data_IF_591603862816
#
_entry.id   IF_591603862816
#
_cell.length_a   1.000
_cell.length_b   1.000
_cell.length_c   1.000
_cell.angle_alpha   90.00
_cell.angle_beta   90.00
_cell.angle_gamma   90.00
#
_symmetry.space_group_name_H-M   'P 1'
#
loop_
_entity.id
_entity.type
_entity.pdbx_description
1 polymer ?
#
# COMPACT_ATOMS: atom_id res chain seq x y z
N UNK A 1 3.52 -54.91 26.30
CA UNK A 1 3.26 -55.46 25.11
C UNK A 1 3.71 -53.90 24.06
N UNK A 2 4.68 -54.69 23.31
CA UNK A 2 5.30 -54.44 22.31
C UNK A 2 4.92 -53.88 20.95
N UNK A 3 4.76 -53.14 20.37
CA UNK A 3 4.45 -52.78 19.01
C UNK A 3 5.68 -51.68 18.53
N UNK A 4 6.40 -52.69 17.64
CA UNK A 4 8.04 -51.76 16.93
C UNK A 4 7.04 -51.37 15.38
N UNK A 5 7.45 -50.33 15.06
CA UNK A 5 7.51 -49.78 13.66
C UNK A 5 8.62 -49.10 12.82
N UNK A 6 9.20 -50.00 12.48
CA UNK A 6 10.72 -50.06 11.28
C UNK A 6 10.55 -48.80 10.48
N UNK A 7 11.35 -48.06 10.67
CA UNK A 7 12.23 -47.15 9.13
C UNK A 7 12.29 -47.94 8.15
N UNK A 8 11.62 -47.40 6.70
CA UNK A 8 11.62 -47.51 5.27
C UNK A 8 12.79 -46.24 4.65
N UNK A 9 14.11 -46.82 4.53
CA UNK A 9 15.00 -45.71 3.94
C UNK A 9 14.62 -45.95 2.41
N UNK A 10 14.63 -44.35 1.82
CA UNK A 10 15.03 -44.73 0.50
C UNK A 10 15.81 -43.99 0.09
N UNK A 11 16.72 -44.66 -0.76
CA UNK A 11 17.38 -44.10 -1.18
C UNK A 11 17.64 -45.32 -2.67
N UNK A 12 18.26 -44.54 -3.45
CA UNK A 12 18.67 -44.77 -4.82
C UNK A 12 17.69 -44.64 -6.04
N UNK A 13 17.76 -43.63 -7.23
CA UNK A 13 17.77 -43.56 -8.70
C UNK A 13 18.46 -42.95 -9.10
N UNK A 14 19.28 -42.82 -9.41
CA UNK A 14 20.10 -41.77 -10.40
C UNK A 14 19.70 -42.94 -11.48
N UNK A 15 19.40 -42.05 -12.26
CA UNK A 15 19.32 -42.29 -14.03
C UNK A 15 20.33 -41.08 -14.83
N UNK A 16 21.55 -41.46 -15.36
CA UNK A 16 22.49 -41.00 -16.01
C UNK A 16 21.96 -40.98 -17.56
N UNK A 17 21.70 -39.54 -17.83
CA UNK A 17 21.32 -39.41 -19.64
C UNK A 17 22.32 -38.82 -20.24
N UNK A 18 22.60 -39.46 -21.14
CA UNK A 18 24.01 -38.81 -22.18
C UNK A 18 23.79 -37.30 -23.17
N UNK A 19 24.73 -36.49 -22.79
CA UNK A 19 24.75 -35.99 -23.59
C UNK A 19 25.58 -35.68 -24.42
N UNK A 20 24.62 -35.58 -25.78
CA UNK A 20 25.20 -35.55 -27.31
C UNK A 20 25.03 -34.24 -27.61
N UNK A 21 27.08 -33.94 -27.96
CA UNK A 21 26.80 -33.20 -28.37
C UNK A 21 27.25 -32.79 -30.06
N UNK A 22 25.77 -31.88 -30.26
CA UNK A 22 26.00 -31.65 -32.01
C UNK A 22 26.74 -30.17 -32.23
N UNK A 23 27.50 -30.35 -33.22
CA UNK A 23 28.48 -29.65 -33.70
C UNK A 23 27.97 -28.87 -34.90
N UNK A 24 27.34 -27.98 -35.32
CA UNK A 24 27.21 -27.35 -36.25
C UNK A 24 27.73 -26.06 -37.00
N UNK A 25 28.95 -26.85 -37.95
CA UNK A 25 29.81 -25.56 -38.72
C UNK A 25 28.61 -24.79 -39.65
N UNK A 26 28.60 -24.02 -39.29
CA UNK A 26 27.71 -22.52 -40.22
C UNK A 26 28.87 -21.72 -40.76
N UNK A 27 28.18 -21.93 -42.49
CA UNK A 27 28.71 -21.31 -43.19
C UNK A 27 28.65 -19.58 -43.18
N UNK A 28 29.94 -18.78 -43.11
CA UNK A 28 29.75 -17.36 -43.12
C UNK A 28 29.13 -16.81 -44.59
N UNK A 29 27.73 -16.24 -44.81
CA UNK A 29 27.42 -15.93 -46.41
C UNK A 29 27.68 -14.35 -46.32
N UNK A 30 27.73 -13.43 -47.03
CA UNK A 30 28.71 -11.58 -47.13
C UNK A 30 27.53 -11.07 -46.41
N UNK A 31 27.71 -10.08 -46.22
CA UNK A 31 27.19 -9.02 -45.53
C UNK A 31 26.17 -8.53 -46.89
N UNK A 32 24.80 -8.19 -47.02
CA UNK A 32 24.13 -7.58 -47.98
C UNK A 32 24.26 -6.45 -47.55
N UNK A 33 24.34 -5.08 -48.60
CA UNK A 33 24.53 -3.26 -48.49
C UNK A 33 22.87 -3.23 -47.53
N UNK A 34 22.98 -1.80 -46.66
CA UNK A 34 21.83 -1.81 -46.32
C UNK A 34 20.79 -1.09 -47.28
N UNK A 35 19.73 -1.26 -47.62
CA UNK A 35 18.67 -0.50 -48.41
C UNK A 35 18.43 0.63 -47.93
N UNK A 36 18.75 1.84 -48.65
CA UNK A 36 17.90 3.49 -48.47
C UNK A 36 16.76 3.32 -48.46
N UNK A 37 15.83 3.11 -47.08
CA UNK A 37 14.60 3.63 -47.11
C UNK A 37 14.35 4.85 -47.07
N UNK A 38 13.40 5.48 -47.72
CA UNK A 38 12.64 6.60 -47.92
C UNK A 38 12.13 6.91 -46.79
N UNK A 39 12.04 8.24 -46.10
CA UNK A 39 10.79 7.99 -45.37
C UNK A 39 9.19 8.20 -45.97
N UNK A 40 8.19 7.57 -45.57
CA UNK A 40 6.97 7.42 -45.59
C UNK A 40 6.71 8.27 -45.07
N UNK A 41 5.54 9.13 -45.56
CA UNK A 41 5.09 10.37 -45.44
C UNK A 41 3.56 9.36 -44.79
N UNK A 42 3.46 9.78 -43.34
CA UNK A 42 2.29 9.24 -42.89
C UNK A 42 1.51 10.56 -42.68
N UNK A 43 0.19 10.65 -43.03
CA UNK A 43 -0.45 11.26 -43.29
C UNK A 43 -1.32 11.31 -41.70
N UNK A 44 -1.50 11.95 -41.28
CA UNK A 44 -2.39 11.81 -39.94
C UNK A 44 -3.62 11.85 -40.56
N UNK A 45 -4.06 10.48 -40.14
CA UNK A 45 -5.61 10.09 -39.89
C UNK A 45 -6.43 10.45 -38.82
N UNK A 46 -6.75 12.05 -38.84
CA UNK A 46 -7.77 12.43 -37.98
C UNK A 46 -8.94 11.80 -37.83
N UNK A 47 -8.63 10.58 -36.66
CA UNK A 47 -9.49 9.79 -35.79
C UNK A 47 -10.72 11.28 -35.11
N UNK A 48 -11.86 10.86 -34.80
CA UNK A 48 -12.79 11.74 -34.13
C UNK A 48 -11.87 11.74 -32.47
N UNK A 49 -11.78 13.00 -32.07
CA UNK A 49 -11.03 13.69 -31.26
C UNK A 49 -12.12 12.45 -30.18
N UNK A 50 -11.44 11.91 -29.48
CA UNK A 50 -11.52 11.25 -27.77
C UNK A 50 -10.91 12.34 -27.24
N UNK A 51 -12.23 13.04 -27.13
CA UNK A 51 -11.54 13.97 -25.69
C UNK A 51 -11.12 13.64 -24.69
N UNK A 52 -9.80 14.23 -24.33
CA UNK A 52 -9.20 13.45 -23.24
C UNK A 52 -9.95 13.49 -21.78
N UNK A 53 -10.83 12.65 -21.31
CA UNK A 53 -11.47 12.54 -19.85
C UNK A 53 -10.43 13.87 -19.03
N UNK A 54 -11.25 14.47 -18.53
CA UNK A 54 -10.50 15.19 -17.67
C UNK A 54 -9.51 14.90 -16.50
N UNK A 55 -8.43 14.94 -16.27
CA UNK A 55 -8.01 13.73 -14.73
C UNK A 55 -8.87 14.33 -13.92
N UNK A 56 -9.40 13.16 -13.28
CA UNK A 56 -9.62 13.54 -11.91
C UNK A 56 -8.40 13.71 -10.73
N UNK A 57 -9.25 15.32 -9.99
CA UNK A 57 -8.13 15.61 -9.11
C UNK A 57 -8.90 15.55 -7.72
N UNK A 58 -7.81 15.99 -6.63
CA UNK A 58 -8.19 15.84 -5.62
C UNK A 58 -8.88 17.45 -5.38
N UNK A 59 -9.75 17.55 -4.24
CA UNK A 59 -10.22 19.12 -4.15
C UNK A 59 -8.80 20.04 -3.56
N UNK A 60 -9.13 21.31 -4.69
CA UNK A 60 -7.98 22.49 -4.30
C UNK A 60 -8.31 22.87 -2.58
N UNK A 61 -7.42 24.03 -1.84
CA UNK A 61 -7.26 24.42 -0.68
C UNK A 61 -7.79 23.79 0.60
N UNK A 62 -7.83 22.22 0.82
CA UNK A 62 -7.27 21.69 1.74
C UNK A 62 -5.87 21.27 2.09
N UNK A 63 -5.69 21.27 3.17
CA UNK A 63 -3.98 21.04 4.01
C UNK A 63 -4.38 19.48 3.98
N UNK A 64 -5.91 19.10 4.82
CA UNK A 64 -5.69 17.24 5.01
C UNK A 64 -6.63 16.95 4.26
N UNK A 65 -6.82 15.89 3.41
CA UNK A 65 -7.61 15.48 2.80
C UNK A 65 -8.39 14.59 3.38
N UNK A 66 -9.88 14.27 3.10
CA UNK A 66 -10.35 12.86 4.00
C UNK A 66 -10.92 11.71 3.01
N UNK A 67 -10.32 10.65 3.65
CA UNK A 67 -11.02 9.44 2.74
C UNK A 67 -11.44 8.40 3.61
N UNK A 68 -11.88 7.22 3.11
CA UNK A 68 -12.03 6.20 3.37
C UNK A 68 -11.38 4.86 2.96
N UNK A 69 -10.88 3.44 3.53
CA UNK A 69 -10.72 2.57 2.52
C UNK A 69 -12.31 1.76 1.84
N UNK A 70 -11.50 1.60 0.57
CA UNK A 70 -13.05 0.72 -0.27
C UNK A 70 -13.58 -0.20 0.38
N UNK A 71 -12.74 -0.83 1.30
CA UNK A 71 -13.36 -1.89 2.13
C UNK A 71 -14.48 -1.72 3.44
N UNK A 72 -14.75 -0.08 3.49
CA UNK A 72 -15.49 0.48 4.88
C UNK A 72 -16.77 0.28 3.74
N UNK A 73 -16.67 0.53 1.98
CA UNK A 73 -17.79 1.22 1.50
C UNK A 73 -18.47 -0.47 1.18
N UNK A 74 -19.72 -0.44 0.78
CA UNK A 74 -20.49 -1.97 0.77
C UNK A 74 -20.17 -2.36 -0.54
N UNK A 75 -19.82 -3.43 -0.75
CA UNK A 75 -19.47 -4.11 -1.78
C UNK A 75 -20.31 -4.87 -2.73
N UNK A 76 -22.01 -4.70 -1.96
CA UNK A 76 -23.14 -5.49 -2.50
C UNK A 76 -24.23 -4.47 -2.29
N UNK A 77 -25.41 -4.35 -2.76
CA UNK A 77 -26.64 -3.79 -2.55
C UNK A 77 -27.76 -4.82 -3.38
N UNK A 78 -28.71 -4.69 -2.28
CA UNK A 78 -29.92 -5.44 -2.68
C UNK A 78 -29.69 -7.26 -3.57
N UNK A 79 -28.51 -7.30 -2.83
CA UNK A 79 -27.96 -8.83 -3.42
C UNK A 79 -26.75 -8.87 -4.48
N UNK A 80 -26.67 -8.05 -5.42
CA UNK A 80 -25.89 -7.63 -5.94
C UNK A 80 -24.58 -6.87 -6.25
N UNK A 81 -23.39 -7.64 -6.71
CA UNK A 81 -21.97 -6.69 -6.15
C UNK A 81 -22.53 -5.43 -7.53
N UNK A 82 -21.93 -4.72 -6.78
CA UNK A 82 -21.33 -2.96 -6.52
C UNK A 82 -20.01 -3.15 -8.07
N UNK A 83 -20.22 -3.27 -8.99
CA UNK A 83 -18.98 -2.24 -9.86
C UNK A 83 -18.05 -1.04 -9.00
N UNK A 84 -16.51 -1.10 -8.79
CA UNK A 84 -15.77 0.26 -8.40
C UNK A 84 -16.33 1.13 -8.36
N UNK A 85 -16.76 1.70 -9.42
CA UNK A 85 -17.29 3.21 -9.95
C UNK A 85 -18.22 3.47 -9.00
N UNK A 86 -19.33 2.25 -8.89
CA UNK A 86 -20.10 2.60 -7.86
C UNK A 86 -20.37 2.73 -6.46
N UNK A 87 -19.10 1.81 -5.97
CA UNK A 87 -18.61 1.93 -4.58
C UNK A 87 -17.99 3.04 -4.36
N UNK A 88 -17.08 3.75 -4.96
CA UNK A 88 -16.59 5.42 -5.14
C UNK A 88 -17.31 6.43 -4.79
N UNK A 89 -18.56 6.28 -5.69
CA UNK A 89 -20.04 7.37 -5.82
C UNK A 89 -20.58 7.39 -4.14
N UNK A 90 -20.43 6.24 -3.48
CA UNK A 90 -20.94 5.99 -2.75
C UNK A 90 -20.18 6.96 -1.28
N UNK A 91 -18.97 6.77 -1.18
CA UNK A 91 -17.46 7.57 -0.76
C UNK A 91 -18.00 9.42 -0.93
N UNK A 92 -18.02 9.41 -2.48
CA UNK A 92 -18.46 10.95 -2.36
C UNK A 92 -19.65 11.59 -2.40
N UNK A 93 -21.00 10.51 -1.98
CA UNK A 93 -22.03 10.66 -1.31
C UNK A 93 -22.03 11.22 0.09
N UNK A 94 -21.51 10.62 0.59
CA UNK A 94 -20.65 10.28 2.14
C UNK A 94 -19.96 11.57 2.46
N UNK A 95 -19.19 12.24 1.39
CA UNK A 95 -18.78 13.72 1.47
C UNK A 95 -17.33 13.40 1.44
N UNK A 96 -16.50 12.10 1.30
CA UNK A 96 -15.41 11.83 1.22
C UNK A 96 -14.35 12.54 -0.06
N UNK A 97 -13.35 13.28 0.07
CA UNK A 97 -12.62 13.73 -0.97
C UNK A 97 -11.82 12.75 -2.40
N UNK A 98 -12.06 11.34 -1.55
CA UNK A 98 -11.49 10.00 -1.87
C UNK A 98 -11.53 9.42 -1.63
N UNK A 99 -10.92 7.73 -2.25
CA UNK A 99 -10.90 6.54 -1.55
C UNK A 99 -9.20 6.05 -1.49
N UNK A 100 -9.18 5.45 -0.67
CA UNK A 100 -7.86 4.34 -0.29
C UNK A 100 -7.99 2.88 -0.81
N UNK A 101 -7.57 2.74 -2.01
CA UNK A 101 -8.07 1.26 -2.94
C UNK A 101 -7.58 0.37 -2.10
N UNK A 102 -8.04 0.10 -1.00
CA UNK A 102 -7.43 -0.93 -0.06
C UNK A 102 -7.12 -2.69 -0.43
N UNK A 103 -8.39 -2.79 -1.59
CA UNK A 103 -8.23 -4.05 -2.30
C UNK A 103 -7.82 -4.38 -3.60
N UNK A 104 -6.74 -3.44 -3.94
CA UNK A 104 -5.96 -3.32 -5.47
C UNK A 104 -6.01 -4.64 -6.04
N UNK A 105 -5.76 -5.60 -5.05
CA UNK A 105 -5.73 -7.12 -5.91
C UNK A 105 -6.59 -7.52 -6.56
N UNK A 106 -7.97 -6.98 -6.53
CA UNK A 106 -9.33 -7.58 -7.02
C UNK A 106 -9.45 -7.07 -8.48
N UNK A 107 -8.16 -6.09 -8.40
CA UNK A 107 -8.67 -4.80 -9.92
C UNK A 107 -7.64 -4.77 -10.53
N UNK A 108 -7.01 -4.84 -12.13
CA UNK A 108 -6.83 -4.53 -13.10
C UNK A 108 -6.02 -2.84 -12.92
N UNK A 109 -5.37 -2.64 -13.46
CA UNK A 109 -4.93 -1.31 -13.64
C UNK A 109 -5.83 -0.26 -14.61
N UNK A 110 -6.24 -1.10 -15.71
CA UNK A 110 -7.32 -0.60 -16.58
C UNK A 110 -8.95 -0.20 -15.81
N UNK A 111 -9.26 -0.99 -14.80
CA UNK A 111 -10.70 -1.43 -14.25
C UNK A 111 -10.40 -0.44 -12.83
N UNK A 112 -9.21 0.21 -12.64
CA UNK A 112 -8.75 1.22 -11.41
C UNK A 112 -9.32 2.45 -12.22
N UNK A 113 -8.34 2.92 -13.65
CA UNK A 113 -8.19 3.75 -14.51
C UNK A 113 -9.73 4.49 -14.85
N UNK A 114 -11.09 3.04 -15.40
CA UNK A 114 -12.51 3.66 -15.62
C UNK A 114 -13.04 3.66 -14.51
N UNK A 115 -13.02 3.27 -13.43
CA UNK A 115 -13.92 3.92 -12.18
C UNK A 115 -13.33 4.89 -12.00
N UNK A 116 -12.11 5.41 -12.05
CA UNK A 116 -11.99 6.53 -11.28
C UNK A 116 -12.66 7.74 -12.41
N UNK A 117 -12.43 7.44 -13.91
CA UNK A 117 -13.21 7.71 -14.79
C UNK A 117 -14.15 8.40 -14.55
N UNK A 118 -15.42 7.16 -14.21
CA UNK A 118 -16.67 7.04 -14.38
C UNK A 118 -17.29 7.60 -13.19
N UNK A 119 -16.72 7.52 -12.01
CA UNK A 119 -17.32 8.33 -10.79
C UNK A 119 -17.06 9.81 -10.66
N UNK A 120 -16.06 9.92 -11.13
CA UNK A 120 -15.05 10.88 -10.83
C UNK A 120 -14.82 11.44 -9.19
N UNK A 121 -14.14 10.09 -8.38
CA UNK A 121 -13.41 10.42 -7.69
C UNK A 121 -12.02 10.13 -7.52
N UNK A 122 -11.59 10.46 -6.83
CA UNK A 122 -10.09 10.55 -6.51
C UNK A 122 -9.71 9.40 -5.69
N UNK A 123 -8.35 8.34 -6.14
CA UNK A 123 -7.99 7.02 -5.34
C UNK A 123 -6.82 7.60 -5.10
N UNK A 124 -6.36 7.81 -4.22
CA UNK A 124 -5.26 8.34 -4.02
C UNK A 124 -4.18 7.46 -3.36
N UNK A 125 -4.65 6.14 -3.35
CA UNK A 125 -3.61 5.41 -2.61
C UNK A 125 -4.46 3.57 -3.12
N UNK A 126 -3.40 2.68 -2.97
CA UNK A 126 -3.23 1.35 -3.14
C UNK A 126 -3.09 0.42 -2.55
N UNK A 127 -3.84 -0.76 -2.15
CA UNK A 127 -3.49 -1.64 -0.69
C UNK A 127 -3.43 -2.83 -1.36
N UNK A 128 -2.68 -3.88 -1.37
CA UNK A 128 -2.70 -5.58 -1.37
C UNK A 128 -3.03 -6.29 -0.27
N UNK A 129 -3.71 -6.53 0.39
CA UNK A 129 -3.86 -7.46 1.67
C UNK A 129 -3.35 -8.90 1.56
N UNK A 130 -2.50 -9.30 0.75
CA UNK A 130 -1.83 -9.92 0.83
C UNK A 130 -0.18 -9.75 1.30
N UNK A 131 -0.62 -8.99 1.37
CA UNK A 131 1.10 -8.47 2.44
C UNK A 131 1.29 -8.81 3.92
N UNK A 132 0.60 -8.94 4.02
CA UNK A 132 -0.25 -10.32 5.58
C UNK A 132 0.30 -11.51 5.60
N UNK A 133 0.18 -11.99 3.97
CA UNK A 133 0.35 -13.68 4.34
C UNK A 133 1.67 -14.20 3.33
N UNK A 134 1.94 -12.84 2.42
CA UNK A 134 3.06 -12.85 1.67
C UNK A 134 4.17 -12.02 1.74
N UNK A 135 5.19 -11.91 2.78
CA UNK A 135 5.57 -11.03 3.42
C UNK A 135 6.87 -10.71 3.06
N UNK A 136 7.51 -9.60 3.18
CA UNK A 136 9.01 -9.08 2.16
C UNK A 136 10.19 -9.26 3.09
N UNK A 137 9.74 -9.85 4.76
CA UNK A 137 10.75 -10.81 5.38
C UNK A 137 10.91 -12.04 6.29
N UNK A 138 9.69 -12.72 4.98
CA UNK A 138 9.79 -14.39 4.91
C UNK A 138 11.40 -15.02 5.17
N UNK A 139 11.31 -16.15 5.21
CA UNK A 139 12.36 -17.04 5.15
C UNK A 139 12.49 -17.65 3.14
N UNK A 140 11.28 -17.77 3.60
CA UNK A 140 10.58 -18.25 1.70
C UNK A 140 10.99 -17.25 0.66
N UNK A 141 12.17 -17.62 -0.10
CA UNK A 141 12.24 -16.87 -1.29
C UNK A 141 11.28 -16.87 -2.24
N UNK A 142 10.45 -18.18 -2.17
CA UNK A 142 9.59 -17.80 -3.42
C UNK A 142 8.21 -16.69 -3.07
N UNK A 143 7.95 -16.95 -1.41
CA UNK A 143 7.09 -15.74 -0.90
C UNK A 143 7.32 -14.66 -0.68
N UNK A 144 8.65 -13.95 -0.85
CA UNK A 144 9.40 -12.76 -0.84
C UNK A 144 9.09 -12.21 -2.33
N UNK A 145 9.21 -13.19 -3.66
CA UNK A 145 8.96 -13.03 -4.61
C UNK A 145 7.63 -12.74 -5.35
N UNK A 146 6.66 -13.30 -4.74
CA UNK A 146 5.28 -13.08 -4.40
C UNK A 146 5.28 -11.41 -3.99
N UNK A 147 5.63 -11.70 -2.79
CA UNK A 147 5.26 -10.02 -2.45
C UNK A 147 5.94 -9.14 -3.01
N UNK A 148 6.83 -8.77 -3.70
CA UNK A 148 7.61 -8.18 -4.47
C UNK A 148 6.52 -7.94 -5.67
N UNK A 149 6.24 -9.20 -6.55
CA UNK A 149 5.34 -8.71 -7.60
C UNK A 149 3.74 -8.17 -7.06
N UNK A 150 2.92 -8.65 -5.64
CA UNK A 150 2.31 -8.23 -5.36
C UNK A 150 2.27 -6.37 -4.79
N UNK A 151 3.48 -5.93 -4.75
CA UNK A 151 3.61 -4.31 -4.54
C UNK A 151 4.05 -3.76 -6.09
N UNK A 152 4.70 -4.39 -7.10
CA UNK A 152 4.64 -3.83 -8.53
C UNK A 152 3.10 -3.60 -8.99
N UNK A 153 2.22 -4.65 -8.26
CA UNK A 153 0.91 -4.68 -8.95
C UNK A 153 0.40 -3.54 -8.73
N UNK A 154 0.33 -3.06 -7.03
CA UNK A 154 0.05 -2.27 -6.26
C UNK A 154 0.44 -0.78 -6.63
N UNK A 155 1.91 -0.72 -7.37
CA UNK A 155 2.00 0.62 -7.71
C UNK A 155 1.62 0.91 -9.41
N UNK A 156 1.51 -0.23 -10.17
CA UNK A 156 0.47 0.10 -11.46
C UNK A 156 -0.88 0.73 -11.12
N UNK A 157 -1.63 -0.14 -10.32
CA UNK A 157 -3.32 0.50 -10.10
C UNK A 157 -2.61 2.04 -9.20
N UNK A 158 -1.98 1.74 -8.42
CA UNK A 158 -2.31 3.50 -7.90
C UNK A 158 -1.72 4.23 -8.73
N UNK A 159 -0.93 4.62 -9.48
CA UNK A 159 -0.30 5.07 -11.21
C UNK A 159 -1.84 5.08 -12.04
N UNK A 160 -2.30 4.12 -12.15
CA UNK A 160 -3.23 3.96 -13.11
C UNK A 160 -4.56 4.96 -12.64
N UNK A 161 -5.03 4.57 -11.48
CA UNK A 161 -6.06 5.56 -10.97
C UNK A 161 -5.39 6.92 -10.79
N UNK A 162 -4.11 7.55 -11.09
CA UNK A 162 -4.23 8.81 -10.44
C UNK A 162 -3.59 9.31 -8.83
N UNK A 163 -3.34 7.91 -8.34
CA UNK A 163 -3.09 8.20 -7.04
C UNK A 163 -1.33 8.71 -6.88
N UNK A 164 -1.57 8.33 -5.61
CA UNK A 164 0.25 9.48 -5.21
C UNK A 164 0.78 8.30 -3.90
N UNK A 165 0.55 7.04 -3.88
CA UNK A 165 2.10 6.29 -3.16
C UNK A 165 0.74 4.97 -3.39
N UNK A 166 1.41 3.98 -2.31
CA UNK A 166 1.62 2.65 -2.04
C UNK A 166 1.24 2.43 -0.50
N UNK A 167 0.51 1.62 0.17
CA UNK A 167 0.46 1.18 1.39
C UNK A 167 1.10 -0.04 1.74
N UNK A 168 2.40 -0.82 2.42
CA UNK A 168 2.71 -1.91 2.90
C UNK A 168 2.98 -2.09 3.96
N UNK A 169 2.30 -3.13 4.77
CA UNK A 169 2.94 -3.85 5.67
C UNK A 169 4.32 -4.51 5.62
N UNK A 170 5.23 -4.14 6.33
CA UNK A 170 6.48 -5.08 5.76
C UNK A 170 7.13 -6.08 6.32
N UNK A 171 6.04 -6.85 6.79
CA UNK A 171 6.49 -8.40 7.31
C UNK A 171 6.22 -8.31 9.21
N UNK A 172 6.44 -9.28 9.52
CA UNK A 172 6.39 -9.65 10.87
C UNK A 172 7.33 -9.48 11.69
N UNK A 173 7.62 -9.50 12.75
CA UNK A 173 9.02 -9.75 13.96
C UNK A 173 9.08 -11.02 14.48
N UNK A 174 8.05 -12.03 14.05
CA UNK A 174 8.22 -13.39 14.02
C UNK A 174 9.25 -14.36 13.18
N UNK A 175 9.58 -13.30 11.78
CA UNK A 175 10.35 -14.15 10.80
C UNK A 175 11.65 -14.52 10.61
N UNK A 176 12.40 -13.99 12.17
CA UNK A 176 13.26 -14.14 12.72
C UNK A 176 14.14 -12.99 13.49
N UNK A 177 15.32 -12.77 13.04
CA UNK A 177 16.68 -11.71 14.08
C UNK A 177 15.92 -10.34 13.53
N UNK A 178 15.87 -9.23 14.18
CA UNK A 178 15.66 -8.01 14.08
C UNK A 178 15.74 -7.28 12.76
N UNK A 179 17.58 -7.39 12.73
CA UNK A 179 18.70 -7.31 11.64
C UNK A 179 17.94 -7.88 10.52
N UNK A 180 17.88 -9.24 10.45
CA UNK A 180 18.19 -9.95 9.34
C UNK A 180 16.67 -9.65 8.37
N UNK A 181 15.45 -9.74 9.53
CA UNK A 181 14.04 -9.24 8.81
C UNK A 181 14.07 -8.01 8.11
N UNK A 182 14.62 -6.86 8.47
CA UNK A 182 14.48 -5.35 8.37
C UNK A 182 15.95 -5.61 6.87
N UNK A 183 16.71 -6.22 6.56
CA UNK A 183 18.01 -6.32 5.69
C UNK A 183 17.20 -6.80 4.42
N UNK A 184 15.98 -8.20 4.69
CA UNK A 184 15.34 -9.50 4.04
C UNK A 184 14.24 -8.02 3.07
N UNK A 185 13.74 -7.43 4.41
CA UNK A 185 12.64 -6.49 3.45
C UNK A 185 13.25 -5.16 2.99
N UNK A 186 14.39 -5.13 3.23
CA UNK A 186 15.37 -3.49 2.60
C UNK A 186 15.53 -4.05 1.32
N UNK A 187 15.98 -5.36 0.96
CA UNK A 187 16.99 -6.29 -0.17
C UNK A 187 15.38 -6.12 -1.23
N UNK A 188 14.31 -7.08 -0.83
CA UNK A 188 13.40 -6.76 -1.42
C UNK A 188 12.26 -5.65 -2.12
N UNK A 189 12.73 -4.75 -1.02
CA UNK A 189 11.91 -3.24 -1.80
C UNK A 189 12.96 -2.56 -2.27
N UNK A 190 13.90 -2.83 -2.64
CA UNK A 190 15.14 -2.17 -3.43
C UNK A 190 14.88 -2.62 -4.82
N UNK A 191 14.34 -3.83 -5.21
CA UNK A 191 14.19 -4.50 -6.68
C UNK A 191 13.19 -3.63 -7.04
N UNK A 192 11.58 -2.95 -6.36
CA UNK A 192 11.08 -2.10 -6.71
C UNK A 192 10.84 -1.11 -6.93
N UNK A 193 11.77 -0.36 -6.15
CA UNK A 193 12.13 1.35 -6.06
C UNK A 193 12.19 1.83 -7.57
N UNK A 194 13.16 1.32 -8.27
CA UNK A 194 13.20 1.91 -10.11
C UNK A 194 11.56 2.03 -10.30
N UNK A 195 10.86 1.04 -10.07
CA UNK A 195 9.49 0.96 -10.69
C UNK A 195 8.33 2.38 -9.73
N UNK A 196 8.42 2.33 -8.65
CA UNK A 196 8.16 3.16 -7.99
C UNK A 196 8.12 4.83 -8.55
N UNK A 197 10.19 5.12 -8.32
CA UNK A 197 10.36 6.30 -9.44
C UNK A 197 9.79 6.52 -10.68
N UNK A 198 9.88 5.20 -11.81
CA UNK A 198 9.40 5.58 -12.49
C UNK A 198 7.71 6.41 -12.90
N UNK A 199 6.90 5.29 -11.86
CA UNK A 199 5.75 6.02 -11.56
C UNK A 199 5.07 7.10 -11.02
N UNK A 200 5.96 7.58 -10.18
CA UNK A 200 5.72 8.20 -9.49
C UNK A 200 5.07 8.42 -8.04
N UNK A 201 5.27 6.88 -7.38
CA UNK A 201 4.47 6.50 -6.70
C UNK A 201 4.92 5.80 -5.42
N UNK A 202 5.19 6.83 -4.41
CA UNK A 202 5.74 6.53 -3.17
C UNK A 202 5.29 5.09 -2.50
N UNK A 203 6.44 4.40 -1.90
CA UNK A 203 5.93 3.03 -1.46
C UNK A 203 5.77 3.47 0.24
N UNK A 204 5.05 3.24 1.31
CA UNK A 204 4.48 4.07 2.15
C UNK A 204 4.76 2.88 3.00
N UNK A 205 5.47 2.73 4.50
CA UNK A 205 5.33 1.65 5.63
C UNK A 205 4.87 2.23 6.59
N UNK A 206 3.50 1.43 6.74
CA UNK A 206 2.42 1.21 7.83
C UNK A 206 3.39 0.58 9.40
N UNK A 207 2.44 1.38 10.22
CA UNK A 207 3.25 0.87 11.66
C UNK A 207 1.56 0.35 12.13
N UNK A 208 2.19 -0.97 12.60
CA UNK A 208 0.89 -2.46 12.55
C UNK A 208 1.51 -2.87 14.01
N UNK A 209 0.39 -3.54 14.69
CA UNK A 209 1.32 -4.62 15.68
C UNK A 209 1.78 -6.16 15.12
N UNK A 210 2.93 -5.87 14.42
CA UNK A 210 3.59 -6.84 13.92
C UNK A 210 4.87 -7.28 14.24
N UNK A 211 5.78 -6.20 15.64
CA UNK A 211 6.75 -6.28 16.42
C UNK A 211 8.02 -6.09 15.62
N UNK A 212 7.82 -5.27 14.61
CA UNK A 212 9.01 -4.38 13.48
C UNK A 212 9.39 -3.34 13.67
N UNK A 213 8.76 -2.48 13.87
CA UNK A 213 9.65 -1.04 14.02
C UNK A 213 9.42 -0.25 15.22
N UNK A 214 8.96 -1.12 16.30
CA UNK A 214 8.78 -1.10 18.03
C UNK A 214 8.46 -1.94 18.56
N UNK A 215 9.10 -1.86 19.59
CA UNK A 215 9.08 -2.80 20.57
C UNK A 215 7.35 -2.83 21.26
N UNK A 216 6.48 -3.55 21.58
CA UNK A 216 5.12 -3.66 22.07
C UNK A 216 5.31 -4.02 23.61
N UNK A 217 6.56 -4.48 24.25
CA UNK A 217 6.92 -5.21 25.50
C UNK A 217 7.40 -3.52 26.30
N UNK A 218 8.24 -2.88 25.32
CA UNK A 218 8.98 -1.41 25.68
C UNK A 218 7.93 -0.26 26.38
N UNK A 219 8.44 0.85 26.98
CA UNK A 219 7.73 2.01 27.51
C UNK A 219 7.04 2.72 26.80
N UNK A 220 5.75 3.15 26.54
CA UNK A 220 4.70 4.02 26.19
C UNK A 220 5.63 5.23 25.59
N UNK A 221 6.71 5.50 25.91
CA UNK A 221 7.79 6.66 25.83
C UNK A 221 8.59 6.32 24.73
N UNK A 222 8.58 4.99 24.29
CA UNK A 222 9.56 4.48 23.23
C UNK A 222 9.34 5.87 22.05
N UNK A 223 10.88 6.03 21.67
CA UNK A 223 11.09 6.54 20.27
C UNK A 223 10.91 6.38 19.20
N UNK A 224 11.00 6.48 18.38
CA UNK A 224 10.69 6.05 16.62
C UNK A 224 12.01 6.31 16.11
N UNK A 225 13.12 5.98 16.40
CA UNK A 225 14.35 5.97 16.46
C UNK A 225 14.61 4.76 15.54
N UNK A 226 14.36 3.67 15.45
CA UNK A 226 14.25 2.51 14.82
C UNK A 226 13.83 2.29 13.21
N UNK A 227 12.03 3.12 13.37
CA UNK A 227 11.66 3.55 12.36
C UNK A 227 11.94 4.08 11.23
N UNK A 228 12.38 5.79 11.77
CA UNK A 228 12.74 6.63 10.97
C UNK A 228 14.23 5.71 10.45
N UNK A 229 15.39 5.50 11.29
CA UNK A 229 16.74 4.59 10.30
C UNK A 229 16.24 3.83 9.19
N UNK A 230 15.32 2.95 9.86
CA UNK A 230 14.58 1.74 8.53
C UNK A 230 14.49 2.88 7.24
N UNK A 231 13.18 3.72 7.39
CA UNK A 231 12.83 4.78 6.25
C UNK A 231 14.25 5.16 5.75
N UNK A 232 14.93 5.91 6.36
CA UNK A 232 16.16 6.51 5.77
C UNK A 232 17.37 5.66 5.27
N UNK A 233 17.34 4.10 5.57
CA UNK A 233 18.50 3.43 5.22
C UNK A 233 18.09 2.75 3.59
N UNK A 234 16.95 3.23 2.99
CA UNK A 234 16.83 3.29 1.31
C UNK A 234 17.16 4.91 0.60
N UNK A 235 17.59 5.53 1.57
CA UNK A 235 17.94 6.97 0.59
C UNK A 235 17.21 7.32 -0.79
N UNK A 236 15.89 6.94 -0.46
CA UNK A 236 15.12 7.31 -1.33
C UNK A 236 13.97 8.32 -1.13
N UNK A 237 13.32 9.43 -1.73
CA UNK A 237 12.19 10.19 -1.62
C UNK A 237 11.07 8.87 -2.20
N UNK A 238 11.37 7.92 -2.35
CA UNK A 238 10.17 6.87 -2.61
C UNK A 238 9.76 6.00 -1.88
N UNK A 239 10.58 6.08 -0.16
CA UNK A 239 9.96 6.00 0.56
C UNK A 239 9.47 6.56 1.90
N UNK A 240 8.80 6.44 2.27
CA UNK A 240 7.85 7.33 3.38
C UNK A 240 6.93 6.36 4.53
N UNK A 241 6.49 7.30 5.04
CA UNK A 241 5.33 6.53 6.26
C UNK A 241 3.64 6.47 6.52
N UNK A 242 3.28 5.71 5.95
CA UNK A 242 1.46 5.64 5.87
C UNK A 242 1.29 5.45 7.95
N UNK A 243 0.71 6.53 8.55
CA UNK A 243 1.11 6.41 10.15
C UNK A 243 -0.18 6.34 10.57
N UNK A 244 -0.42 4.97 11.00
CA UNK A 244 -1.92 4.60 11.55
C UNK A 244 -1.50 5.07 13.56
N UNK A 245 -2.24 6.29 13.43
CA UNK A 245 -2.24 6.72 14.67
C UNK A 245 -3.26 5.90 15.80
N UNK A 246 -3.98 4.96 15.45
CA UNK A 246 -4.75 4.66 16.82
C UNK A 246 -3.93 2.75 16.85
N UNK A 247 -3.50 2.39 15.95
CA UNK A 247 -2.24 1.10 15.88
C UNK A 247 -1.40 1.61 17.10
N UNK A 248 -0.72 3.02 17.17
CA UNK A 248 0.15 3.52 17.50
C UNK A 248 0.13 3.98 19.21
N UNK A 249 -1.04 4.53 19.23
CA UNK A 249 -1.88 5.01 20.88
C UNK A 249 -1.98 3.43 21.79
N UNK A 250 -2.18 2.13 21.33
CA UNK A 250 -2.10 1.24 22.23
C UNK A 250 -0.38 1.33 23.06
N UNK A 251 0.75 1.24 22.12
CA UNK A 251 2.04 1.31 22.62
C UNK A 251 3.05 2.50 22.78
N UNK A 252 2.24 3.66 22.49
CA UNK A 252 2.76 4.98 22.38
C UNK A 252 2.35 6.36 22.51
N UNK A 253 3.35 7.49 21.77
CA UNK A 253 2.45 8.47 22.15
C UNK A 253 2.62 9.32 20.69
N UNK A 254 1.46 8.88 19.87
CA UNK A 254 1.42 9.78 18.55
C UNK A 254 1.92 10.67 17.86
N UNK A 255 1.80 11.60 18.80
CA UNK A 255 1.94 13.06 19.09
C UNK A 255 3.55 13.48 18.97
N UNK A 256 4.31 12.74 19.97
CA UNK A 256 5.57 12.43 20.03
C UNK A 256 6.52 11.70 18.62
N UNK A 257 5.93 10.95 17.92
CA UNK A 257 6.08 10.45 16.82
C UNK A 257 5.87 11.23 15.67
N UNK A 258 4.76 11.49 15.52
CA UNK A 258 4.65 12.67 14.37
C UNK A 258 5.55 14.12 14.58
N UNK A 259 5.86 14.63 15.14
CA UNK A 259 6.73 15.76 15.44
C UNK A 259 8.28 15.01 15.12
N UNK A 260 8.72 14.04 15.27
CA UNK A 260 9.88 12.99 15.33
C UNK A 260 10.21 12.43 13.67
N UNK A 261 8.92 12.26 13.36
CA UNK A 261 8.82 11.82 11.66
C UNK A 261 8.91 13.00 10.98
N UNK A 262 8.58 14.24 11.06
CA UNK A 262 8.35 15.11 9.88
C UNK A 262 7.76 14.74 8.67
N UNK A 263 8.80 15.15 7.59
CA UNK A 263 8.45 15.14 6.30
C UNK A 263 8.43 13.82 5.83
N UNK A 264 8.87 12.54 6.89
CA UNK A 264 8.21 11.65 6.39
C UNK A 264 6.73 10.82 6.68
N UNK A 265 6.42 11.48 7.46
CA UNK A 265 4.99 10.87 7.64
C UNK A 265 4.50 11.79 6.48
N UNK A 266 3.82 10.50 5.30
CA UNK A 266 3.27 11.09 3.91
C UNK A 266 1.96 11.12 4.08
N UNK A 267 1.19 10.35 4.82
CA UNK A 267 -0.24 10.02 4.99
C UNK A 267 -0.37 9.27 6.02
N UNK A 268 -2.06 8.91 6.76
CA UNK A 268 -2.55 8.60 7.91
C UNK A 268 -3.65 7.69 7.69
N UNK A 269 -2.96 6.81 8.69
CA UNK A 269 -4.65 5.69 9.28
C UNK A 269 -5.37 6.73 9.67
N UNK A 270 -6.85 6.88 10.16
CA UNK A 270 -7.20 7.02 11.22
C UNK A 270 -8.28 5.91 11.68
N UNK A 271 -8.17 5.68 12.90
CA UNK A 271 -8.61 4.74 13.53
C UNK A 271 -9.13 5.67 15.26
N UNK A 272 -9.91 5.15 16.02
CA UNK A 272 -10.43 4.98 17.27
C UNK A 272 -9.61 4.17 18.32
N UNK A 273 -8.94 4.52 19.18
CA UNK A 273 -8.78 3.22 19.95
C UNK A 273 -8.68 3.63 21.46
N UNK A 274 -9.50 2.89 22.52
CA UNK A 274 -9.63 2.77 23.75
C UNK A 274 -8.43 1.98 24.62
N UNK A 275 -7.64 2.33 25.59
CA UNK A 275 -6.72 2.09 25.93
C UNK A 275 -7.20 1.49 27.79
N UNK A 276 -8.64 1.33 27.83
CA UNK A 276 -8.96 0.87 28.71
C UNK A 276 -9.76 -0.02 28.09
N UNK A 277 -10.77 -0.26 27.23
CA UNK A 277 -11.06 -1.39 26.44
C UNK A 277 -9.87 -2.16 26.01
N UNK A 278 -8.61 -1.84 25.55
CA UNK A 278 -7.92 -2.50 24.90
C UNK A 278 -8.37 -2.87 23.63
N UNK A 279 -9.22 -1.97 22.61
CA UNK A 279 -9.78 -2.11 21.78
C UNK A 279 -9.91 -1.01 20.91
N UNK A 280 -10.19 -1.06 19.15
CA UNK A 280 -10.45 0.06 18.66
C UNK A 280 -11.57 0.11 18.69
N UNK A 281 -12.03 1.42 18.74
CA UNK A 281 -13.51 2.33 18.56
C UNK A 281 -13.91 2.96 18.06
N UNK A 282 -14.41 3.80 17.44
CA UNK A 282 -15.12 4.34 16.62
C UNK A 282 -14.12 5.75 17.03
N UNK A 283 -14.35 6.88 15.96
CA UNK A 283 -13.22 7.99 16.15
C UNK A 283 -13.91 8.79 16.78
N UNK A 284 -12.91 9.67 17.95
CA UNK A 284 -13.77 10.70 18.79
C UNK A 284 -15.80 10.18 19.25
N UNK A 285 -15.33 8.71 19.50
CA UNK A 285 -16.36 7.98 20.52
C UNK A 285 -16.43 8.17 21.87
N UNK A 286 -17.10 8.52 22.83
CA UNK A 286 -17.05 8.67 24.00
C UNK A 286 -15.96 7.38 24.96
N UNK A 287 -15.54 6.42 24.07
CA UNK A 287 -14.78 5.43 24.42
C UNK A 287 -12.94 5.61 23.43
N UNK A 288 -13.14 6.42 22.90
CA UNK A 288 -12.02 6.77 22.29
C UNK A 288 -11.31 7.96 23.09
N UNK A 289 -9.79 7.59 23.79
CA UNK A 289 -9.03 7.87 23.98
C UNK A 289 -7.97 8.65 23.51
N UNK A 290 -7.66 8.37 22.35
CA UNK A 290 -7.00 8.69 21.46
C UNK A 290 -6.44 10.48 21.52
N UNK A 291 -5.46 11.12 22.23
CA UNK A 291 -5.51 12.48 22.35
C UNK A 291 -4.97 13.34 20.91
N UNK A 292 -6.92 13.33 20.39
CA UNK A 292 -6.78 13.86 18.70
C UNK A 292 -6.12 15.59 19.10
N UNK A 293 -6.30 16.04 20.20
CA UNK A 293 -6.05 18.27 19.90
C UNK A 293 -4.55 17.73 20.19
N UNK A 294 -3.55 17.13 20.66
CA UNK A 294 -2.34 16.60 20.15
C UNK A 294 -1.42 16.12 19.10
N UNK A 295 -2.42 15.24 19.07
CA UNK A 295 -2.30 15.11 17.45
C UNK A 295 -2.62 16.01 16.35
N UNK A 296 -3.25 16.95 16.42
CA UNK A 296 -3.67 18.00 15.97
C UNK A 296 -2.74 18.66 15.86
N UNK A 297 -2.11 19.29 17.01
CA UNK A 297 -0.95 20.32 17.09
C UNK A 297 0.12 19.85 16.47
N UNK A 298 0.80 18.62 16.45
CA UNK A 298 2.06 17.75 16.19
C UNK A 298 1.75 17.89 14.84
N UNK A 299 0.59 17.67 13.77
CA UNK A 299 0.82 17.78 12.14
C UNK A 299 0.76 19.11 12.01
N UNK A 300 0.24 19.94 13.02
CA UNK A 300 -0.06 21.07 12.21
C UNK A 300 2.20 22.12 12.81
N UNK A 301 2.51 21.61 13.56
CA UNK A 301 3.95 21.93 13.81
C UNK A 301 4.94 21.18 12.83
N UNK A 302 4.93 19.84 12.54
CA UNK A 302 5.47 19.45 11.03
C UNK A 302 5.08 19.88 9.70
N UNK A 303 4.46 21.11 9.71
CA UNK A 303 3.63 21.50 8.51
C UNK A 303 3.03 20.02 7.62
N UNK A 304 2.06 19.42 7.87
CA UNK A 304 1.55 18.00 7.10
C UNK A 304 0.34 18.26 6.46
N UNK A 305 0.62 18.23 5.24
CA UNK A 305 -0.28 18.41 4.26
C UNK A 305 -0.52 17.27 3.28
N UNK A 306 -1.54 16.37 3.36
CA UNK A 306 -2.00 14.81 2.65
C UNK A 306 -3.23 14.68 2.95
N UNK A 307 -3.31 12.67 2.80
CA UNK A 307 -4.54 12.19 3.00
C UNK A 307 -4.42 11.87 4.33
N UNK A 308 -5.48 11.33 4.82
CA UNK A 308 -5.71 10.84 6.50
C UNK A 308 -6.96 10.17 5.93
N UNK A 309 -6.70 8.76 6.18
CA UNK A 309 -7.95 7.47 5.67
C UNK A 309 -8.52 7.51 6.87
N UNK A 310 -10.06 7.32 6.74
CA UNK A 310 -10.61 6.11 7.84
C UNK A 310 -9.78 4.90 7.96
N UNK A 311 -10.32 4.06 9.06
CA UNK A 311 -9.94 2.87 8.75
C UNK A 311 -10.83 2.09 10.43
N UNK A 312 -12.17 2.19 9.66
CA UNK A 312 -12.77 1.57 11.15
C UNK A 312 -13.94 0.83 10.21
N UNK A 313 -15.16 0.39 11.27
CA UNK A 313 -16.11 -0.40 10.87
C UNK A 313 -16.87 0.60 9.65
N UNK A 314 -16.84 0.04 8.56
CA UNK A 314 -17.94 0.67 7.66
C UNK A 314 -19.82 0.36 7.39
N UNK A 315 -20.21 0.85 5.95
CA UNK A 315 -21.67 0.26 6.29
C UNK A 315 -22.45 1.18 4.87
N UNK A 316 -23.50 1.61 5.28
CA UNK A 316 -23.59 2.54 4.19
C UNK A 316 -23.60 4.31 4.45
N UNK A 317 -23.90 5.04 3.13
CA UNK A 317 -23.50 6.24 3.13
C UNK A 317 -23.99 6.98 4.21
N UNK A 318 -25.12 6.80 5.29
CA UNK A 318 -25.24 7.53 6.66
C UNK A 318 -24.08 6.67 7.12
N UNK A 319 -23.29 5.51 7.88
CA UNK A 319 -22.35 5.70 8.62
C UNK A 319 -21.08 6.26 7.80
N UNK A 320 -21.04 6.50 6.60
CA UNK A 320 -19.64 6.72 6.25
C UNK A 320 -19.42 8.20 6.19
N UNK A 321 -20.92 9.02 6.11
CA UNK A 321 -20.77 10.15 6.54
C UNK A 321 -20.68 10.61 8.04
N UNK A 322 -21.33 9.70 8.84
CA UNK A 322 -20.37 9.76 10.51
C UNK A 322 -19.39 9.86 10.64
N UNK A 323 -18.66 8.56 10.04
CA UNK A 323 -17.06 8.50 10.31
C UNK A 323 -16.57 9.63 9.72
N UNK A 324 -16.93 10.69 8.37
CA UNK A 324 -15.93 11.32 7.87
C UNK A 324 -16.51 12.28 8.92
N UNK A 325 -17.36 12.80 9.18
CA UNK A 325 -17.67 14.17 10.29
C UNK A 325 -16.97 13.37 11.65
N UNK A 326 -16.45 12.17 11.74
CA UNK A 326 -15.69 11.85 13.19
C UNK A 326 -14.02 12.40 12.89
N UNK A 327 -13.92 12.22 12.15
CA UNK A 327 -12.52 12.75 10.99
C UNK A 327 -12.32 14.15 11.11
N UNK A 328 -13.07 14.69 10.75
CA UNK A 328 -13.31 16.05 10.76
C UNK A 328 -13.00 16.43 12.42
N UNK A 329 -13.74 16.44 12.89
CA UNK A 329 -14.26 16.82 14.05
C UNK A 329 -12.77 16.39 15.49
N UNK A 330 -11.98 15.12 14.51
CA UNK A 330 -10.46 14.44 14.67
C UNK A 330 -9.17 15.50 14.24
N UNK A 331 -9.25 15.35 12.92
CA UNK A 331 -8.16 16.26 12.61
C UNK A 331 -8.43 17.83 12.11
N UNK A 332 -9.43 18.24 12.07
CA UNK A 332 -9.95 19.96 11.86
C UNK A 332 -10.58 20.52 13.22
N UNK A 333 -10.77 19.83 14.08
CA UNK A 333 -11.08 20.66 15.44
C UNK A 333 -12.69 20.95 15.10
#
# INVERSE_FOLDING_TARGET
MSADHSSLSRRQLLATVPVAALAVRGAVAPAAEPATVSPATVSPTSGPDAAVAAAVAPPAGKRILLSCKLGMIPGEAAGTRLPLAARLALAKEAGFDGVDLDQAALYTPAEARAAVAESGVFVHNAINHAHWQTRLTSTDAAERAQAVANLEHCLRVAHAAGGSGVLIVIGQGGDGPAAEIEERCRNEMKKVLPLAAALGQPILIENVWNRMMYDHDAPPEQGPERFIAFVDSFKSPWVGMYYDVGNHWKYGQPAAWIRAFGHRCVKLDIKGFSRKKNAFVDIVSADDDVPWGEVRQALAEIGFSGWATAEVGGGDVARLTTVRKQMEQALLG
#
